data_IF_399128907643
#
_entry.id   IF_399128907643
#
_cell.length_a   1.000
_cell.length_b   1.000
_cell.length_c   1.000
_cell.angle_alpha   90.00
_cell.angle_beta   90.00
_cell.angle_gamma   90.00
#
_symmetry.space_group_name_H-M   'P 1'
#
loop_
_entity.id
_entity.type
_entity.pdbx_description
1 polymer ?
#
# COMPACT_ATOMS: atom_id res chain seq x y z
N UNK A 1 5.81 -4.20 -7.23
CA UNK A 1 6.50 -4.08 -5.76
C UNK A 1 5.34 -4.36 -4.21
N UNK A 2 5.36 -4.23 -3.26
CA UNK A 2 4.61 -4.14 -2.54
C UNK A 2 5.14 -3.08 -1.26
N UNK A 3 4.60 -2.29 -0.87
CA UNK A 3 4.86 -1.64 0.48
C UNK A 3 4.47 -2.19 1.50
N UNK A 4 4.67 -2.38 2.80
CA UNK A 4 4.11 -2.96 3.87
C UNK A 4 4.36 -1.93 5.26
N UNK A 5 3.47 -1.16 5.67
CA UNK A 5 3.66 -0.65 6.81
C UNK A 5 2.74 -1.60 7.98
N UNK A 6 3.66 -1.37 9.19
CA UNK A 6 3.47 -1.98 10.49
C UNK A 6 2.36 -0.78 11.09
N UNK A 7 1.13 -1.11 11.51
CA UNK A 7 1.09 -0.60 12.49
C UNK A 7 1.55 -0.21 14.18
N UNK A 8 2.05 1.01 14.10
CA UNK A 8 2.81 1.66 15.32
C UNK A 8 2.40 1.96 16.60
N UNK A 9 0.87 1.89 16.15
CA UNK A 9 -0.07 1.86 17.68
C UNK A 9 -1.99 1.29 17.32
N UNK A 10 -2.18 1.32 18.26
CA UNK A 10 -4.01 1.03 18.49
C UNK A 10 -4.40 2.47 18.40
N UNK A 11 -4.68 3.02 17.13
CA UNK A 11 -5.52 4.82 17.28
C UNK A 11 -6.73 3.99 17.42
N UNK A 12 -7.56 5.08 17.70
CA UNK A 12 -9.09 4.92 18.15
C UNK A 12 -9.68 5.98 17.70
N UNK A 13 -8.53 6.89 16.53
CA UNK A 13 -9.39 7.67 15.73
C UNK A 13 -8.16 8.30 14.66
N UNK A 14 -8.29 8.97 13.78
CA UNK A 14 -7.68 9.80 13.00
C UNK A 14 -7.89 11.01 12.64
N UNK A 15 -6.39 12.26 13.06
CA UNK A 15 -6.67 13.25 12.75
C UNK A 15 -6.51 13.53 11.40
N UNK A 16 -7.44 14.89 11.09
CA UNK A 16 -6.90 15.22 9.80
C UNK A 16 -5.79 14.73 9.38
N UNK A 17 -4.19 15.90 9.81
CA UNK A 17 -3.01 15.78 9.41
C UNK A 17 -2.64 14.19 9.03
N UNK A 18 -2.94 13.47 10.05
CA UNK A 18 -2.68 12.03 9.69
C UNK A 18 -2.85 11.52 8.27
N UNK A 19 -4.65 11.54 7.95
CA UNK A 19 -4.76 11.48 6.79
C UNK A 19 -4.40 11.83 6.04
N UNK A 20 -3.99 13.35 5.80
CA UNK A 20 -3.55 14.09 4.82
C UNK A 20 -1.75 13.38 4.31
N UNK A 21 -1.39 13.11 5.50
CA UNK A 21 -0.02 12.35 5.33
C UNK A 21 -0.58 10.67 4.41
N UNK A 22 -1.61 10.24 5.19
CA UNK A 22 -1.61 9.10 4.05
C UNK A 22 -2.09 9.34 2.96
N UNK A 23 -2.92 10.65 2.21
CA UNK A 23 -3.27 10.45 0.86
C UNK A 23 -1.92 10.97 0.31
N UNK A 24 -0.96 11.55 0.74
CA UNK A 24 0.26 11.52 0.11
C UNK A 24 0.93 10.67 -0.20
N UNK A 25 1.02 9.34 0.79
CA UNK A 25 1.62 8.22 0.34
C UNK A 25 1.01 7.43 -0.63
N UNK A 26 -0.48 7.60 -0.76
CA UNK A 26 -0.60 6.65 -1.72
C UNK A 26 -0.87 7.54 -3.12
N UNK A 27 -0.81 8.71 -3.16
CA UNK A 27 0.02 9.86 -4.44
C UNK A 27 1.21 9.26 -4.78
N UNK A 28 2.26 8.83 -4.01
CA UNK A 28 3.51 9.11 -3.72
C UNK A 28 4.21 7.98 -5.45
N UNK A 29 3.29 7.12 -5.22
CA UNK A 29 3.69 5.87 -6.69
C UNK A 29 3.58 6.70 -7.60
N UNK A 30 2.62 7.63 -8.19
CA UNK A 30 2.13 8.12 -9.45
C UNK A 30 2.82 9.39 -9.60
N UNK A 31 3.34 9.85 -8.73
CA UNK A 31 4.18 11.06 -8.45
C UNK A 31 5.76 10.67 -9.07
N UNK A 32 6.45 9.65 -8.01
CA UNK A 32 7.48 9.24 -8.66
C UNK A 32 7.42 8.78 -9.91
N UNK A 33 6.36 8.18 -10.62
CA UNK A 33 6.18 7.65 -12.21
C UNK A 33 6.35 8.70 -13.04
N UNK A 34 5.45 10.02 -12.38
CA UNK A 34 5.67 11.18 -13.36
C UNK A 34 7.26 11.86 -13.05
N UNK A 35 7.72 11.90 -11.96
CA UNK A 35 9.04 12.49 -12.24
C UNK A 35 10.29 12.13 -12.70
N UNK A 36 10.21 10.50 -12.66
CA UNK A 36 11.14 9.69 -13.11
C UNK A 36 11.38 9.52 -14.47
N UNK A 37 9.97 9.37 -15.13
CA UNK A 37 9.74 8.68 -16.37
C UNK A 37 8.57 9.81 -17.37
N UNK A 38 8.64 10.42 -16.76
CA UNK A 38 7.33 11.39 -17.62
C UNK A 38 6.13 10.66 -17.89
N UNK A 39 5.61 9.58 -17.84
CA UNK A 39 4.53 9.02 -17.65
C UNK A 39 3.79 8.62 -16.80
N UNK A 40 2.16 8.31 -17.27
CA UNK A 40 1.21 8.10 -16.10
C UNK A 40 1.35 6.62 -16.53
N UNK A 41 1.18 5.55 -15.62
CA UNK A 41 1.01 4.21 -16.13
C UNK A 41 -0.91 3.81 -15.12
N UNK A 42 -1.36 2.79 -15.04
CA UNK A 42 -2.34 2.09 -14.68
C UNK A 42 -1.65 1.46 -13.44
N UNK A 43 -0.22 1.48 -13.40
CA UNK A 43 -0.06 0.90 -11.60
C UNK A 43 -0.45 1.70 -10.47
N UNK A 44 -0.71 2.43 -10.50
CA UNK A 44 -0.68 3.85 -9.50
C UNK A 44 -3.04 3.51 -9.17
N UNK A 45 -3.42 2.96 -9.87
CA UNK A 45 -4.81 2.68 -10.04
C UNK A 45 -5.64 2.42 -8.58
N UNK A 46 -5.06 1.50 -7.67
CA UNK A 46 -5.44 1.12 -7.04
C UNK A 46 -5.33 1.78 -5.75
N UNK A 47 -4.27 2.58 -5.83
CA UNK A 47 -3.64 4.20 -5.07
C UNK A 47 -4.81 4.74 -4.97
N UNK A 48 -5.09 5.45 -5.95
CA UNK A 48 -5.94 6.67 -6.40
C UNK A 48 -7.49 5.97 -6.22
N UNK A 49 -7.63 4.70 -6.02
CA UNK A 49 -9.22 4.65 -5.76
C UNK A 49 -9.29 4.67 -4.15
N UNK A 50 -8.24 3.91 -3.46
CA UNK A 50 -7.75 4.18 -2.17
C UNK A 50 -8.13 5.59 -1.52
N UNK A 51 -7.19 6.52 -2.32
CA UNK A 51 -7.44 7.94 -1.99
C UNK A 51 -8.42 8.70 -2.44
N UNK A 52 -9.03 8.25 -3.22
CA UNK A 52 -10.45 8.93 -3.65
C UNK A 52 -11.28 8.26 -2.60
N UNK A 53 -11.27 7.13 -2.13
CA UNK A 53 -12.61 6.91 -0.88
C UNK A 53 -12.26 7.75 0.80
N UNK A 54 -11.04 7.68 0.80
CA UNK A 54 -10.67 8.38 1.88
C UNK A 54 -11.15 9.59 2.05
N UNK A 55 -10.82 10.54 0.76
CA UNK A 55 -10.99 11.55 0.73
C UNK A 55 -12.70 12.28 0.74
N UNK A 56 -13.46 11.21 -0.17
CA UNK A 56 -14.62 10.81 0.02
C UNK A 56 -15.40 10.73 1.67
N UNK A 57 -14.54 9.95 2.20
CA UNK A 57 -15.07 9.77 4.12
C UNK A 57 -14.99 11.08 4.51
N UNK A 58 -13.79 11.67 4.19
CA UNK A 58 -13.27 13.03 4.51
C UNK A 58 -14.26 14.08 4.76
N UNK A 59 -14.85 14.30 3.45
CA UNK A 59 -16.16 14.98 3.06
C UNK A 59 -17.25 14.98 3.69
N UNK A 60 -17.65 13.47 3.40
CA UNK A 60 -19.21 13.30 3.81
C UNK A 60 -19.29 12.44 4.92
N UNK A 61 -18.25 11.95 5.57
CA UNK A 61 -18.23 10.90 6.60
C UNK A 61 -18.05 11.66 8.33
N UNK A 62 -16.52 12.02 8.05
CA UNK A 62 -15.90 13.20 8.81
C UNK A 62 -16.15 14.43 9.15
N UNK A 63 -16.52 15.11 8.43
CA UNK A 63 -16.66 16.39 8.36
C UNK A 63 -14.92 17.20 8.49
N UNK A 64 -14.35 16.72 7.95
CA UNK A 64 -12.87 17.52 8.00
C UNK A 64 -12.83 18.45 6.46
N UNK A 65 -14.09 18.63 5.39
CA UNK A 65 -14.08 19.74 4.62
C UNK A 65 -14.20 21.12 5.44
N UNK A 66 -13.46 21.98 5.25
CA UNK A 66 -13.95 23.54 5.40
C UNK A 66 -14.53 24.27 4.88
N UNK A 67 -15.01 23.49 3.84
CA UNK A 67 -16.06 24.65 2.81
C UNK A 67 -17.16 24.32 3.27
N UNK A 68 -17.43 22.64 3.44
CA UNK A 68 -18.78 22.12 4.01
C UNK A 68 -19.20 22.19 5.73
N UNK A 69 -18.23 22.29 6.03
CA UNK A 69 -18.09 22.48 7.39
C UNK A 69 -18.62 20.36 8.33
N UNK A 70 -18.65 20.59 9.59
CA UNK A 70 -18.85 19.34 9.95
C UNK A 70 -20.17 19.06 10.08
N UNK A 71 -20.58 18.54 8.69
CA UNK A 71 -21.25 17.94 8.55
C UNK A 71 -21.49 16.62 7.77
N UNK A 72 -22.38 15.62 8.20
CA UNK A 72 -22.49 13.93 7.12
C UNK A 72 -23.08 14.46 5.90
N UNK A 73 -22.87 13.82 4.42
CA UNK A 73 -23.65 13.48 3.59
C UNK A 73 -23.88 12.49 3.58
N UNK A 74 -25.13 11.97 2.78
CA UNK A 74 -25.43 10.29 2.10
C UNK A 74 -25.76 10.01 3.88
N UNK A 75 -27.32 8.95 3.41
CA UNK A 75 -27.65 8.16 4.95
C UNK A 75 -26.44 7.02 4.81
N UNK A 76 -26.42 6.04 5.64
CA UNK A 76 -25.65 5.34 5.96
C UNK A 76 -26.71 3.99 5.37
N UNK A 77 -26.97 3.28 4.22
CA UNK A 77 -28.10 2.39 4.24
C UNK A 77 -27.51 0.56 4.98
N UNK A 78 -27.66 1.38 6.52
CA UNK A 78 -27.72 -0.25 7.45
C UNK A 78 -28.91 -0.87 7.45
N UNK A 79 -30.15 -0.68 7.08
CA UNK A 79 -31.33 -1.47 6.48
C UNK A 79 -31.06 -2.46 5.07
N UNK A 80 -30.44 -3.22 5.03
CA UNK A 80 -31.05 -4.69 3.71
C UNK A 80 -32.23 -4.65 4.35
N UNK A 81 -33.45 -4.13 3.70
CA UNK A 81 -34.45 -4.83 3.25
C UNK A 81 -34.78 -5.76 2.21
N UNK A 82 -34.82 -6.76 2.56
CA UNK A 82 -34.63 -7.89 1.42
C UNK A 82 -36.11 -7.47 0.55
N UNK A 83 -35.69 -7.40 -0.74
CA UNK A 83 -36.62 -7.29 -2.01
C UNK A 83 -36.74 -5.87 -3.00
N UNK A 84 -36.20 -5.04 -2.31
CA UNK A 84 -36.28 -3.38 -3.54
C UNK A 84 -35.19 -2.82 -3.38
N UNK A 85 -35.11 -3.41 -4.40
CA UNK A 85 -33.81 -2.09 -5.31
C UNK A 85 -34.22 -1.00 -4.64
N UNK A 86 -33.92 -0.39 -3.59
CA UNK A 86 -34.54 1.22 -3.11
C UNK A 86 -33.26 2.20 -4.02
N UNK A 87 -33.32 3.03 -4.65
CA UNK A 87 -32.57 4.32 -5.32
C UNK A 87 -32.22 4.99 -4.20
N UNK A 88 -30.70 4.82 -3.89
CA UNK A 88 -30.35 5.59 -2.67
C UNK A 88 -30.32 7.20 -3.18
N UNK A 89 -31.80 7.50 -2.78
CA UNK A 89 -31.89 8.84 -2.88
C UNK A 89 -30.82 9.47 -2.19
N UNK A 90 -30.08 10.57 -3.11
CA UNK A 90 -29.24 11.49 -2.53
C UNK A 90 -30.19 12.72 -1.34
N UNK A 91 -30.17 12.48 -0.25
CA UNK A 91 -30.41 13.73 0.49
C UNK A 91 -29.80 14.69 0.81
N UNK A 92 -29.33 15.44 -0.15
CA UNK A 92 -28.53 16.78 -0.87
C UNK A 92 -28.78 17.52 -1.97
N UNK A 93 -28.87 18.44 -2.20
CA UNK A 93 -28.41 19.29 -3.10
C UNK A 93 -27.83 18.62 -4.44
N UNK A 94 -28.02 19.36 -5.89
CA UNK A 94 -27.39 18.94 -6.98
C UNK A 94 -25.72 19.89 -6.49
N UNK A 95 -26.30 21.08 -6.43
CA UNK A 95 -25.38 22.31 -5.57
C UNK A 95 -24.19 21.33 -4.36
N UNK A 96 -24.64 21.11 -3.20
CA UNK A 96 -23.87 20.41 -2.80
C UNK A 96 -23.09 19.11 -3.39
N UNK A 97 -23.44 18.06 -3.93
CA UNK A 97 -23.02 17.29 -4.70
C UNK A 97 -21.82 18.03 -5.58
N UNK A 98 -22.14 18.77 -6.33
CA UNK A 98 -20.85 19.78 -6.43
C UNK A 98 -19.96 20.39 -5.94
N UNK A 99 -20.33 20.52 -4.96
CA UNK A 99 -19.17 21.09 -3.67
C UNK A 99 -18.70 19.92 -2.99
N UNK A 100 -19.33 18.79 -3.07
CA UNK A 100 -18.31 17.31 -2.51
C UNK A 100 -17.62 17.04 -3.36
N UNK A 101 -18.27 17.04 -4.92
CA UNK A 101 -16.69 16.35 -5.97
C UNK A 101 -15.50 17.31 -5.77
N UNK A 102 -16.11 18.68 -5.41
CA UNK A 102 -14.75 20.17 -6.10
C UNK A 102 -13.92 19.61 -4.42
N UNK A 103 -14.75 19.35 -3.28
CA UNK A 103 -13.38 19.26 -2.16
C UNK A 103 -12.93 17.85 -2.00
N UNK A 104 -13.32 16.46 -2.53
CA UNK A 104 -12.63 15.59 -2.82
C UNK A 104 -11.36 15.76 -3.84
N UNK A 105 -11.85 16.58 -4.71
CA UNK A 105 -10.79 16.93 -6.44
C UNK A 105 -9.63 17.88 -5.42
N UNK A 106 -9.73 18.61 -4.60
CA UNK A 106 -8.95 19.71 -4.26
C UNK A 106 -8.26 18.68 -3.05
N UNK A 107 -8.75 17.99 -2.06
CA UNK A 107 -8.17 17.62 -1.18
C UNK A 107 -7.05 16.20 -2.03
N UNK A 108 -7.70 15.45 -2.92
CA UNK A 108 -6.22 14.75 -4.12
C UNK A 108 -5.23 15.70 -4.79
N UNK A 109 -5.94 16.63 -5.32
CA UNK A 109 -4.73 17.35 -5.80
C UNK A 109 -3.48 17.98 -4.85
N UNK A 110 -4.22 18.10 -3.53
CA UNK A 110 -3.17 19.12 -2.42
C UNK A 110 -2.43 17.73 -1.97
N UNK A 111 -2.78 16.52 -1.36
CA UNK A 111 -2.05 15.32 -1.67
C UNK A 111 -0.83 14.90 -2.73
N UNK A 112 -1.54 15.03 -4.20
CA UNK A 112 -0.40 14.59 -4.90
C UNK A 112 0.66 15.65 -4.83
N UNK A 113 0.74 17.14 -4.96
CA UNK A 113 1.23 18.27 -5.13
C UNK A 113 2.70 18.14 -3.91
N UNK A 114 1.95 17.49 -2.58
CA UNK A 114 2.84 17.41 -1.41
C UNK A 114 3.54 16.20 -1.59
N UNK A 115 3.17 15.39 -2.19
CA UNK A 115 3.99 14.07 -2.94
C UNK A 115 5.33 14.73 -3.89
N UNK A 116 4.26 14.92 -4.60
CA UNK A 116 5.45 15.66 -5.85
C UNK A 116 6.75 16.79 -5.19
N UNK A 117 6.21 17.49 -4.49
CA UNK A 117 7.26 18.45 -3.37
C UNK A 117 8.65 17.52 -3.17
N UNK A 118 7.64 16.71 -2.25
CA UNK A 118 8.70 15.71 -0.79
C UNK A 118 9.38 14.88 -2.00
N UNK A 119 9.20 14.34 -3.30
CA UNK A 119 10.29 13.48 -3.98
C UNK A 119 10.76 14.35 -4.96
N UNK A 120 10.56 15.83 -5.07
CA UNK A 120 11.48 16.45 -5.95
C UNK A 120 13.02 17.23 -5.08
N UNK A 121 12.15 17.26 -3.85
CA UNK A 121 13.21 17.34 -2.69
C UNK A 121 13.96 16.20 -2.03
N UNK A 122 13.72 15.21 -2.42
CA UNK A 122 14.71 14.07 -2.10
C UNK A 122 15.14 13.16 -3.00
N UNK A 123 15.53 13.65 -4.31
CA UNK A 123 16.02 13.03 -5.50
C UNK A 123 16.39 11.96 -5.66
N UNK A 124 18.02 12.48 -4.57
CA UNK A 124 19.33 11.57 -4.79
C UNK A 124 18.89 10.52 -3.62
N UNK A 125 17.96 10.56 -2.90
CA UNK A 125 17.21 9.24 -1.71
C UNK A 125 16.21 8.31 -2.48
N UNK A 126 15.38 9.14 -3.62
CA UNK A 126 15.01 7.87 -4.18
C UNK A 126 15.90 7.20 -5.02
N UNK A 127 16.91 7.96 -6.02
CA UNK A 127 17.37 6.95 -6.46
C UNK A 127 18.59 6.20 -5.71
N UNK A 128 18.75 6.16 -4.72
CA UNK A 128 19.80 5.64 -3.56
C UNK A 128 19.12 4.21 -3.25
N UNK A 129 17.46 4.74 -2.94
CA UNK A 129 16.46 3.86 -2.39
C UNK A 129 16.33 2.66 -3.74
N UNK A 130 16.30 2.85 -4.88
CA UNK A 130 15.42 2.49 -6.15
C UNK A 130 16.99 1.37 -6.29
N UNK A 131 18.10 2.11 -6.41
CA UNK A 131 19.79 1.15 -6.13
C UNK A 131 19.37 0.11 -5.33
N UNK A 132 19.32 0.47 -4.13
CA UNK A 132 19.33 -0.56 -3.08
C UNK A 132 18.35 -1.72 -3.45
N UNK A 133 17.43 -0.90 -4.13
CA UNK A 133 16.08 -2.54 -3.95
C UNK A 133 16.37 -3.03 -5.41
N UNK A 134 16.91 -2.52 -6.08
CA UNK A 134 17.45 -3.58 -7.27
C UNK A 134 18.66 -4.52 -6.83
N UNK A 135 19.64 -4.06 -6.11
CA UNK A 135 20.28 -4.56 -5.55
C UNK A 135 20.14 -5.91 -4.71
N UNK A 136 19.23 -5.75 -3.21
CA UNK A 136 18.79 -6.02 -2.16
C UNK A 136 17.86 -6.84 -2.32
N UNK A 137 16.71 -6.39 -3.47
CA UNK A 137 15.22 -7.00 -3.54
C UNK A 137 14.19 -6.64 -2.59
N UNK A 138 15.06 -6.26 -1.12
CA UNK A 138 14.36 -6.03 -0.13
C UNK A 138 15.24 -4.50 0.58
N UNK A 139 14.31 -3.62 1.32
CA UNK A 139 14.76 -3.13 2.11
C UNK A 139 14.00 -2.57 3.61
N UNK A 140 14.66 -2.63 4.76
CA UNK A 140 13.58 -2.82 6.18
C UNK A 140 14.06 -1.06 6.38
N UNK A 141 13.20 -1.03 7.46
CA UNK A 141 12.86 0.31 8.38
C UNK A 141 14.22 0.91 8.81
N UNK A 142 15.33 -0.29 8.86
CA UNK A 142 16.64 0.05 9.48
C UNK A 142 17.32 0.77 8.28
N UNK A 143 16.91 -0.39 7.08
CA UNK A 143 17.95 0.49 6.08
C UNK A 143 17.58 1.73 5.25
N UNK A 144 15.89 1.95 5.48
CA UNK A 144 15.79 3.39 5.11
C UNK A 144 16.16 4.05 5.91
N UNK A 145 16.47 4.23 7.32
CA UNK A 145 16.96 5.20 8.25
C UNK A 145 18.51 5.03 7.66
N UNK A 146 19.41 3.88 7.41
CA UNK A 146 20.75 4.47 7.15
C UNK A 146 20.33 5.51 5.91
N UNK A 147 19.84 4.91 4.92
CA UNK A 147 19.84 6.08 3.39
C UNK A 147 19.51 7.33 4.06
N UNK A 148 18.76 7.27 4.54
CA UNK A 148 17.95 8.43 5.29
C UNK A 148 19.08 9.53 6.06
N UNK A 149 20.02 8.80 6.90
CA UNK A 149 21.49 8.93 7.00
C UNK A 149 22.49 9.77 6.04
N UNK A 150 22.19 9.19 4.94
CA UNK A 150 23.65 9.31 3.87
C UNK A 150 24.03 8.08 3.94
N UNK A 151 23.86 6.95 4.54
CA UNK A 151 24.85 5.36 4.97
C UNK A 151 24.21 5.03 3.43
N UNK A 152 25.21 3.82 3.47
CA UNK A 152 25.43 2.89 2.58
C UNK A 152 24.69 1.57 3.42
N UNK A 153 23.87 0.73 2.32
CA UNK A 153 23.54 -0.43 2.70
C UNK A 153 24.91 -1.39 2.55
N UNK A 154 24.63 -2.09 3.49
CA UNK A 154 26.02 -3.49 4.10
C UNK A 154 25.54 -4.66 4.31
N UNK A 155 25.31 -5.49 3.28
CA UNK A 155 24.54 -6.96 3.73
C UNK A 155 25.83 -7.98 3.34
N UNK A 156 26.32 -8.56 4.22
CA UNK A 156 27.01 -9.60 4.07
C UNK A 156 26.35 -10.43 3.18
N UNK A 157 26.80 -10.90 2.10
CA UNK A 157 26.31 -12.22 0.99
C UNK A 157 26.44 -13.14 1.85
N UNK A 158 25.19 -13.86 2.46
CA UNK A 158 24.87 -15.07 2.87
C UNK A 158 25.47 -16.21 2.28
N UNK A 159 26.39 -16.71 2.30
CA UNK A 159 26.90 -17.51 1.60
C UNK A 159 26.20 -19.06 1.59
N UNK A 160 25.19 -19.23 1.23
CA UNK A 160 24.51 -20.29 0.99
C UNK A 160 25.70 -21.76 1.04
N UNK A 161 26.01 -22.59 2.50
CA UNK A 161 26.82 -23.41 2.26
C UNK A 161 25.76 -24.34 1.75
N UNK A 162 25.54 -25.14 0.58
CA UNK A 162 24.59 -26.06 0.23
C UNK A 162 25.54 -27.49 0.79
N UNK A 163 24.79 -27.60 1.70
CA UNK A 163 25.43 -29.24 2.38
C UNK A 163 25.32 -30.02 1.57
N UNK A 164 26.07 -30.85 0.89
CA UNK A 164 26.39 -31.87 0.09
C UNK A 164 26.02 -33.07 0.78
N UNK A 165 25.00 -33.60 1.10
CA UNK A 165 24.14 -34.66 1.47
C UNK A 165 25.10 -35.89 1.35
N UNK A 166 26.06 -36.75 1.63
CA UNK A 166 26.71 -37.58 1.85
C UNK A 166 26.16 -38.84 1.52
N UNK A 167 26.76 -39.45 0.15
CA UNK A 167 25.18 -40.53 -0.38
C UNK A 167 26.39 -41.77 0.41
N UNK A 168 24.99 -41.90 1.01
CA UNK A 168 24.78 -43.73 1.91
C UNK A 168 24.61 -44.36 0.72
N UNK A 169 26.20 -45.66 0.82
CA UNK A 169 26.07 -47.12 0.36
C UNK A 169 24.55 -47.52 1.12
N UNK A 170 23.76 -48.02 -0.05
CA UNK A 170 23.07 -48.90 0.80
C UNK A 170 23.39 -50.60 0.06
N UNK A 171 23.96 -51.31 1.20
CA UNK A 171 24.60 -52.90 1.21
C UNK A 171 23.12 -53.45 0.73
N UNK A 172 23.20 -54.01 -0.45
CA UNK A 172 22.51 -55.59 -1.00
C UNK A 172 22.39 -56.77 0.39
N UNK A 173 21.80 -57.30 1.06
CA UNK A 173 21.28 -58.18 1.68
C UNK A 173 20.72 -59.42 0.85
N UNK A 174 21.39 -60.46 0.36
CA UNK A 174 20.47 -60.97 -0.28
C UNK A 174 20.27 -62.40 0.89
N UNK A 175 18.74 -62.11 1.14
CA UNK A 175 17.91 -63.29 1.90
C UNK A 175 16.71 -64.13 1.01
N UNK A 176 17.72 -65.56 0.29
CA UNK A 176 16.50 -66.52 -0.10
C UNK A 176 15.76 -66.96 1.20
N UNK A 177 14.24 -66.87 1.00
CA UNK A 177 13.67 -68.00 1.73
C UNK A 177 12.26 -68.80 0.51
N UNK A 178 12.49 -69.97 1.18
CA UNK A 178 11.79 -71.36 -0.09
C UNK A 178 10.63 -70.99 -0.12
N UNK A 179 9.74 -71.61 -1.24
CA UNK A 179 8.46 -71.98 -1.86
C UNK A 179 8.29 -73.20 -0.19
N UNK A 180 7.20 -73.13 0.12
CA UNK A 180 6.40 -74.40 0.68
C UNK A 180 5.13 -73.85 0.67
N UNK A 181 3.63 -74.36 0.40
CA UNK A 181 2.94 -75.87 -0.49
C UNK A 181 1.99 -75.91 0.30
N UNK A 182 0.63 -76.13 -0.61
CA UNK A 182 -0.53 -76.64 0.50
C UNK A 182 -1.07 -75.79 1.46
N UNK A 183 -2.30 -75.54 1.33
CA UNK A 183 -4.01 -76.45 0.82
C UNK A 183 -4.62 -75.20 0.27
#
# INVERSE_FOLDING_TARGET
>A
GVTMQLPMDEKHGYSKPYVDGRLAILMGGRAAEMLIFDKMTTGAGNDIEQATQIARKMVTEWGMSESLGPMTFGKKNDEVFLGREIQSQRNYSEVTARMIDEEIAKIIRTAQKRSEEILNDNQELLHSMAKSLLKHETIDSKDIQKLLDGKKIIRRKHSTKVSKSSNGKVKSSSTSVRANGKL
#
